data_IF_816574538087
#
_entry.id   IF_816574538087
#
_cell.length_a   1.000
_cell.length_b   1.000
_cell.length_c   1.000
_cell.angle_alpha   90.00
_cell.angle_beta   90.00
_cell.angle_gamma   90.00
#
_symmetry.space_group_name_H-M   'P 1'
#
loop_
_entity.id
_entity.type
_entity.pdbx_description
1 polymer ?
#
# COMPACT_ATOMS: atom_id res chain seq x y z
N UNK A 1 33.31 10.35 10.03
CA UNK A 1 32.53 9.95 10.63
C UNK A 1 30.80 10.19 10.34
N UNK A 2 30.15 9.39 9.10
CA UNK A 2 29.05 9.24 8.62
C UNK A 2 28.43 9.26 10.29
N UNK A 3 27.29 10.33 10.27
CA UNK A 3 26.10 9.90 11.23
C UNK A 3 25.72 8.42 11.16
N UNK A 4 25.66 7.39 11.80
CA UNK A 4 24.69 6.23 11.71
C UNK A 4 23.58 6.66 11.33
N UNK A 5 23.23 5.84 10.07
CA UNK A 5 22.07 5.68 9.30
C UNK A 5 20.64 5.11 10.65
N UNK A 6 19.76 6.29 10.15
CA UNK A 6 18.31 5.96 11.19
C UNK A 6 17.71 4.95 10.75
N UNK A 7 17.17 4.31 11.09
CA UNK A 7 15.78 2.93 10.85
C UNK A 7 14.78 3.46 11.53
N UNK A 8 13.67 3.72 10.89
CA UNK A 8 12.04 3.40 12.03
C UNK A 8 11.33 2.28 11.52
N UNK A 9 11.42 1.47 12.68
CA UNK A 9 10.78 0.38 12.64
C UNK A 9 9.73 0.24 12.91
N UNK A 10 8.76 -0.36 12.13
CA UNK A 10 7.17 -0.62 12.66
C UNK A 10 6.19 -1.54 12.22
N UNK A 11 5.78 -2.35 12.88
CA UNK A 11 4.98 -3.30 13.15
C UNK A 11 4.14 -2.81 11.75
N UNK A 12 4.18 -4.42 10.68
CA UNK A 12 3.42 -4.63 9.66
C UNK A 12 1.91 -3.62 9.08
N UNK A 13 1.63 -3.20 8.14
CA UNK A 13 0.16 -2.73 7.57
C UNK A 13 0.68 -1.08 7.69
N UNK A 14 -0.38 -0.50 7.08
CA UNK A 14 -0.54 1.21 6.51
C UNK A 14 -0.66 1.82 7.94
N UNK A 15 -1.08 1.82 8.88
CA UNK A 15 -0.93 2.49 10.10
C UNK A 15 0.26 2.44 10.65
N UNK A 16 0.93 1.49 10.80
CA UNK A 16 2.31 1.38 11.53
C UNK A 16 3.36 2.48 10.46
N UNK A 17 2.96 2.24 9.52
CA UNK A 17 4.19 2.54 8.06
C UNK A 17 3.80 4.09 8.43
N UNK A 18 2.29 4.72 8.02
CA UNK A 18 1.92 6.29 8.67
C UNK A 18 2.47 6.58 10.16
N UNK A 19 2.24 5.54 10.83
CA UNK A 19 2.99 6.07 12.81
C UNK A 19 4.60 6.91 12.10
N UNK A 20 4.71 5.72 11.24
CA UNK A 20 6.74 6.12 11.57
C UNK A 20 6.86 7.24 10.66
N UNK A 21 5.80 7.27 9.67
CA UNK A 21 6.07 8.73 8.88
C UNK A 21 5.48 10.09 9.47
N UNK A 22 4.42 9.86 10.34
CA UNK A 22 4.29 10.84 11.67
C UNK A 22 5.57 11.08 12.28
N UNK A 23 6.09 10.57 13.06
CA UNK A 23 7.27 10.25 14.05
C UNK A 23 8.71 10.83 13.05
N UNK A 24 8.57 10.74 11.95
CA UNK A 24 9.97 10.80 11.03
C UNK A 24 9.95 12.50 10.99
N UNK A 25 8.68 13.34 10.79
CA UNK A 25 8.23 14.87 10.68
C UNK A 25 8.50 15.51 12.04
N UNK A 26 7.96 14.64 12.89
CA UNK A 26 8.11 15.15 14.66
C UNK A 26 9.34 15.28 14.90
N UNK A 27 10.61 13.86 14.63
CA UNK A 27 12.02 13.81 15.49
C UNK A 27 12.76 14.58 14.11
N UNK A 28 12.45 15.17 12.73
CA UNK A 28 12.86 15.65 11.82
C UNK A 28 14.09 14.89 11.38
N UNK A 29 13.44 13.78 10.98
CA UNK A 29 14.32 12.16 11.00
C UNK A 29 14.21 12.06 9.09
N UNK A 30 13.83 13.15 8.25
CA UNK A 30 13.64 13.10 7.00
C UNK A 30 14.27 12.13 6.18
N UNK A 31 15.53 11.53 6.75
CA UNK A 31 16.52 10.89 6.10
C UNK A 31 16.17 9.45 6.53
N UNK A 32 15.75 9.13 7.47
CA UNK A 32 15.70 7.78 8.27
C UNK A 32 15.22 7.14 6.76
N UNK A 33 15.31 5.59 7.01
CA UNK A 33 14.67 4.52 6.58
C UNK A 33 13.66 3.93 7.44
N UNK A 34 12.67 3.54 6.01
CA UNK A 34 11.57 2.83 7.01
C UNK A 34 11.30 1.05 6.89
N UNK A 35 11.43 0.54 7.57
CA UNK A 35 11.44 -1.40 7.38
C UNK A 35 10.45 -1.30 8.40
N UNK A 36 9.87 -2.75 8.16
CA UNK A 36 9.02 -3.43 9.13
C UNK A 36 10.41 -4.16 10.58
N UNK A 37 9.64 -4.59 11.30
CA UNK A 37 10.17 -5.05 12.38
C UNK A 37 10.76 -6.67 12.04
N UNK A 38 10.06 -6.93 11.16
CA UNK A 38 10.94 -8.41 10.97
C UNK A 38 12.08 -8.14 9.81
N UNK A 39 12.16 -7.36 9.65
CA UNK A 39 13.82 -7.08 8.64
C UNK A 39 15.01 -7.17 9.60
N UNK A 40 15.93 -7.96 8.84
CA UNK A 40 17.32 -7.70 9.16
C UNK A 40 17.53 -6.67 9.36
N UNK A 41 18.23 -6.75 10.74
CA UNK A 41 19.09 -5.47 11.38
C UNK A 41 20.59 -4.88 10.89
N UNK A 42 20.77 -4.01 10.87
CA UNK A 42 21.66 -3.43 10.21
C UNK A 42 23.01 -2.66 11.41
N UNK A 43 23.85 -3.80 11.50
CA UNK A 43 24.95 -3.51 12.83
C UNK A 43 25.64 -2.13 13.27
N UNK A 44 25.67 -1.23 12.08
CA UNK A 44 25.86 0.56 12.02
C UNK A 44 24.70 1.29 12.10
N UNK A 45 23.17 0.98 11.89
CA UNK A 45 21.79 1.34 12.00
C UNK A 45 21.10 1.62 13.12
N UNK A 46 20.84 2.92 13.46
CA UNK A 46 20.49 3.22 14.87
C UNK A 46 19.01 3.02 14.68
N UNK A 47 18.32 1.89 15.08
CA UNK A 47 17.28 0.99 15.02
C UNK A 47 16.13 1.61 16.18
N UNK A 48 14.70 2.37 15.51
CA UNK A 48 13.97 3.44 16.11
C UNK A 48 12.76 1.98 16.38
N UNK A 49 11.88 1.67 17.32
CA UNK A 49 10.87 1.12 17.25
C UNK A 49 9.57 2.10 16.91
N UNK A 50 8.74 1.86 16.25
CA UNK A 50 7.38 3.04 15.99
C UNK A 50 6.88 1.85 16.45
N UNK A 51 5.56 2.09 17.54
CA UNK A 51 4.88 1.64 17.90
C UNK A 51 3.85 2.46 17.18
N UNK A 52 2.54 1.11 16.95
CA UNK A 52 1.37 2.01 16.21
C UNK A 52 0.39 2.54 16.71
N UNK A 53 0.60 4.19 16.48
CA UNK A 53 -0.46 4.72 16.84
C UNK A 53 -2.14 5.37 15.80
N UNK A 54 -2.79 4.99 16.13
CA UNK A 54 -4.06 5.20 15.47
C UNK A 54 -4.37 6.81 14.76
N UNK A 55 -4.19 7.29 15.70
CA UNK A 55 -4.68 8.42 15.63
C UNK A 55 -3.56 9.20 14.96
N UNK A 56 -2.20 9.38 15.44
CA UNK A 56 -0.98 9.69 14.25
C UNK A 56 -1.46 9.00 12.58
N UNK A 57 -1.66 8.31 12.77
CA UNK A 57 -1.34 7.47 11.46
C UNK A 57 -3.08 7.95 10.31
N UNK A 58 -4.10 8.55 11.42
CA UNK A 58 -5.28 9.14 10.87
C UNK A 58 -4.75 10.62 10.37
N UNK A 59 -4.00 11.40 10.91
CA UNK A 59 -3.86 12.85 10.95
C UNK A 59 -2.67 12.58 9.79
N UNK A 60 -1.87 11.36 9.40
CA UNK A 60 -0.81 11.61 8.27
C UNK A 60 -1.74 11.12 6.97
N UNK A 61 -2.57 10.01 7.19
CA UNK A 61 -4.02 9.38 6.18
C UNK A 61 -4.73 11.02 5.62
N UNK A 62 -5.45 11.49 6.37
CA UNK A 62 -6.23 12.52 6.30
C UNK A 62 -5.42 13.56 5.47
N UNK A 63 -4.26 14.66 6.00
CA UNK A 63 -3.63 15.13 5.22
C UNK A 63 -3.23 14.69 3.70
N UNK A 64 -3.03 13.69 3.65
CA UNK A 64 -2.64 13.45 2.19
C UNK A 64 -3.45 12.79 1.09
N UNK A 65 -4.47 11.81 1.90
CA UNK A 65 -6.26 12.00 1.10
C UNK A 65 -6.67 13.27 0.69
N UNK A 66 -6.36 14.31 1.22
CA UNK A 66 -6.81 15.99 0.84
C UNK A 66 -5.89 16.24 -0.29
N UNK A 67 -4.71 15.85 -0.42
CA UNK A 67 -3.51 16.34 -1.10
C UNK A 67 -3.86 15.76 -3.15
N UNK A 68 -3.61 14.29 -2.55
CA UNK A 68 -4.14 13.15 -3.24
C UNK A 68 -5.21 12.77 -4.32
N UNK A 69 -6.51 13.71 -3.50
CA UNK A 69 -7.95 13.14 -3.74
C UNK A 69 -8.19 12.31 -4.10
N UNK A 70 -9.45 11.60 -5.05
CA UNK A 70 -10.39 10.25 -4.74
C UNK A 70 -9.01 9.66 -5.52
N UNK A 71 -8.88 10.17 -6.36
CA UNK A 71 -8.42 9.59 -7.80
C UNK A 71 -6.68 9.22 -7.43
N UNK A 72 -6.26 10.21 -6.69
CA UNK A 72 -4.61 9.54 -6.36
C UNK A 72 -4.32 8.45 -5.06
N UNK A 73 -5.62 8.59 -4.20
CA UNK A 73 -5.87 8.21 -3.17
C UNK A 73 -5.84 6.32 -3.87
N UNK A 74 -6.40 6.67 -4.70
CA UNK A 74 -6.94 4.92 -5.66
C UNK A 74 -5.69 4.21 -6.32
N UNK A 75 -5.08 5.10 -6.67
CA UNK A 75 -3.40 5.01 -7.48
C UNK A 75 -2.22 4.71 -6.29
N UNK A 76 -2.17 5.36 -5.33
CA UNK A 76 -1.76 4.76 -3.82
C UNK A 76 -2.08 3.56 -3.46
N UNK A 77 -3.25 3.31 -2.69
CA UNK A 77 -3.78 2.24 -2.49
C UNK A 77 -4.04 1.18 -3.45
N UNK A 78 -3.59 0.81 -4.62
CA UNK A 78 -3.30 -0.11 -5.82
C UNK A 78 -2.07 -0.19 -5.46
N UNK A 79 -1.00 0.11 -5.52
CA UNK A 79 0.33 1.01 -5.16
C UNK A 79 0.67 -0.22 -3.78
N UNK A 80 0.01 0.58 -2.79
CA UNK A 80 0.22 -0.52 -1.60
C UNK A 80 -0.01 -2.26 -1.71
N UNK A 81 -0.39 -2.55 -2.04
CA UNK A 81 -0.73 -3.95 -2.68
C UNK A 81 0.47 -5.00 -3.12
N UNK A 82 1.35 -4.14 -3.93
CA UNK A 82 2.51 -4.77 -4.52
C UNK A 82 3.43 -5.11 -3.02
N UNK A 83 4.35 -5.77 -3.16
CA UNK A 83 5.10 -6.67 -2.59
C UNK A 83 6.95 -5.98 -2.98
N UNK A 84 7.35 -5.35 -2.47
CA UNK A 84 8.38 -4.57 -3.28
C UNK A 84 9.82 -4.48 -1.82
N UNK A 85 10.79 -5.08 -1.76
CA UNK A 85 11.92 -4.36 -0.95
C UNK A 85 12.12 -2.90 -1.05
N UNK A 86 11.95 -2.17 -2.21
CA UNK A 86 12.00 -0.46 -2.00
C UNK A 86 10.65 0.54 -1.64
N UNK A 87 9.63 -0.45 -1.65
CA UNK A 87 7.92 0.16 -1.38
C UNK A 87 8.12 1.26 -0.56
N UNK A 88 8.84 0.81 0.60
CA UNK A 88 8.62 2.04 1.66
C UNK A 88 9.47 2.79 1.41
N UNK A 89 10.33 3.21 1.15
CA UNK A 89 11.40 4.26 0.70
C UNK A 89 10.83 4.95 -0.73
N UNK A 90 10.27 4.61 -1.24
CA UNK A 90 9.48 4.67 -2.92
C UNK A 90 8.17 5.76 -2.14
N UNK A 91 7.20 5.17 -1.40
CA UNK A 91 5.98 6.03 -0.73
C UNK A 91 6.67 6.89 0.21
N UNK A 92 7.52 6.58 0.82
CA UNK A 92 8.27 7.78 1.99
C UNK A 92 8.92 9.18 1.48
N UNK A 93 9.34 9.05 -0.16
CA UNK A 93 9.81 10.06 -0.82
C UNK A 93 8.18 10.47 -1.36
N UNK A 94 7.57 10.20 -1.60
CA UNK A 94 6.67 10.69 -2.81
C UNK A 94 5.78 11.13 -1.26
N UNK A 95 5.40 10.74 -0.15
CA UNK A 95 4.80 11.63 0.75
C UNK A 95 5.59 12.71 1.12
N UNK A 96 7.25 13.10 0.97
CA UNK A 96 7.85 13.63 0.93
C UNK A 96 7.62 14.72 0.33
N UNK A 97 7.65 14.63 -0.93
CA UNK A 97 7.33 15.07 -2.24
C UNK A 97 6.31 15.65 -2.46
N UNK A 98 5.08 15.47 -1.71
CA UNK A 98 3.77 15.87 -1.87
C UNK A 98 3.56 16.88 -1.00
N UNK A 99 4.38 16.75 0.50
CA UNK A 99 3.98 17.45 1.38
C UNK A 99 4.94 18.92 1.02
N UNK A 100 5.94 18.72 0.53
CA UNK A 100 6.97 19.87 0.14
C UNK A 100 5.70 20.69 -0.99
N UNK A 101 4.69 20.02 -1.57
CA UNK A 101 4.34 20.73 -3.32
C UNK A 101 2.63 20.44 -2.80
N UNK A 102 2.50 20.94 -1.90
CA UNK A 102 0.97 20.96 -1.43
C UNK A 102 -0.35 21.28 -2.29
N UNK A 103 0.24 22.52 -3.10
CA UNK A 103 -0.56 22.94 -4.02
C UNK A 103 -0.74 22.24 -5.66
N UNK A 104 0.57 21.28 -5.64
CA UNK A 104 0.27 21.03 -7.05
C UNK A 104 0.49 19.63 -6.88
N UNK A 105 -0.13 18.89 -7.95
CA UNK A 105 -0.62 17.59 -8.48
C UNK A 105 0.62 16.82 -8.82
N UNK A 106 1.33 16.65 -7.87
CA UNK A 106 2.73 15.49 -7.36
C UNK A 106 2.53 14.15 -8.23
N UNK A 107 1.36 13.88 -8.32
CA UNK A 107 1.07 12.31 -9.03
C UNK A 107 1.13 12.77 -10.55
N UNK A 108 0.70 13.69 -11.18
CA UNK A 108 1.42 13.82 -12.79
C UNK A 108 2.75 13.99 -13.01
N UNK A 109 3.78 14.31 -11.95
CA UNK A 109 5.13 15.13 -12.28
C UNK A 109 5.77 13.92 -12.62
N UNK A 110 6.10 13.01 -13.62
CA UNK A 110 6.44 11.70 -14.30
C UNK A 110 7.53 11.91 -14.28
N UNK A 111 8.46 13.04 -14.07
CA UNK A 111 9.89 13.51 -14.31
C UNK A 111 10.06 12.79 -12.97
N UNK A 112 9.38 12.64 -11.80
CA UNK A 112 10.25 12.29 -10.46
C UNK A 112 9.92 10.89 -10.55
N UNK A 113 11.10 10.14 -10.44
CA UNK A 113 10.81 8.22 -10.22
C UNK A 113 10.01 7.78 -9.34
N UNK A 114 9.75 8.27 -8.20
CA UNK A 114 8.97 7.64 -7.26
C UNK A 114 7.35 7.34 -7.44
N UNK A 115 7.27 9.20 -8.55
CA UNK A 115 5.79 8.65 -8.96
C UNK A 115 5.72 7.99 -9.99
N UNK A 116 6.37 7.48 -10.74
CA UNK A 116 6.79 6.58 -12.33
C UNK A 116 6.48 5.46 -11.58
N UNK A 117 7.44 4.94 -10.55
CA UNK A 117 7.27 3.84 -9.80
C UNK A 117 5.98 3.28 -9.47
N UNK A 118 5.09 4.04 -8.70
CA UNK A 118 3.85 4.14 -8.15
C UNK A 118 2.73 4.10 -9.21
N UNK A 119 3.45 4.45 -10.07
CA UNK A 119 1.93 4.23 -11.43
C UNK A 119 2.41 3.43 -11.74
N UNK A 120 3.55 2.85 -11.88
CA UNK A 120 3.99 1.17 -12.41
C UNK A 120 3.18 -0.15 -11.95
N UNK A 121 3.17 0.31 -10.55
CA UNK A 121 2.97 -0.38 -9.63
C UNK A 121 1.39 -0.77 -9.53
N UNK A 122 0.93 0.52 -9.79
CA UNK A 122 -0.99 0.54 -9.59
C UNK A 122 -1.00 -0.17 -11.26
N UNK A 123 -0.43 0.25 -11.98
CA UNK A 123 -0.99 -0.66 -13.20
C UNK A 123 -0.99 -2.02 -13.33
N UNK A 124 0.10 -3.07 -12.55
CA UNK A 124 0.28 -4.23 -12.75
C UNK A 124 -0.76 -4.46 -11.71
N UNK A 125 -1.13 -4.18 -10.92
CA UNK A 125 -1.94 -4.20 -9.62
C UNK A 125 -3.59 -4.38 -10.71
N UNK A 126 -4.10 -3.60 -11.03
CA UNK A 126 -4.81 -2.82 -12.19
C UNK A 126 -5.40 -3.94 -13.18
N UNK A 127 -4.29 -4.69 -14.28
CA UNK A 127 -4.21 -5.97 -15.19
C UNK A 127 -4.38 -7.11 -14.62
N UNK A 128 -4.03 -7.63 -13.01
CA UNK A 128 -4.45 -8.59 -12.37
C UNK A 128 -5.85 -8.35 -11.77
N UNK A 129 -6.35 -7.32 -11.66
CA UNK A 129 -7.81 -6.94 -11.15
C UNK A 129 -8.49 -6.92 -12.26
N UNK A 130 -8.27 -6.92 -13.57
CA UNK A 130 -8.70 -7.17 -14.90
C UNK A 130 -9.15 -8.78 -15.37
N UNK A 131 -8.02 -9.41 -15.07
CA UNK A 131 -7.85 -10.42 -15.39
C UNK A 131 -8.65 -11.56 -14.62
N UNK A 132 -8.50 -11.49 -13.29
CA UNK A 132 -9.11 -12.09 -12.29
C UNK A 132 -10.75 -11.97 -12.31
N UNK A 133 -11.12 -11.06 -12.77
CA UNK A 133 -12.45 -10.32 -13.17
C UNK A 133 -12.60 -10.80 -14.72
N UNK A 134 -11.99 -11.32 -15.72
CA UNK A 134 -12.44 -12.15 -17.04
C UNK A 134 -12.34 -13.75 -16.56
N UNK A 135 -11.28 -14.13 -16.09
CA UNK A 135 -11.03 -15.72 -15.85
C UNK A 135 -11.53 -16.48 -14.83
N UNK A 136 -11.58 -15.75 -13.90
CA UNK A 136 -12.13 -16.47 -12.42
C UNK A 136 -13.38 -17.73 -13.00
N UNK A 137 -13.09 -18.39 -12.69
CA UNK A 137 -14.55 -19.45 -13.05
C UNK A 137 -14.96 -20.11 -11.34
N UNK A 138 -16.22 -20.01 -11.33
CA UNK A 138 -17.36 -20.82 -10.18
C UNK A 138 -17.75 -22.16 -10.64
N UNK A 139 -17.39 -23.11 -9.77
CA UNK A 139 -17.98 -24.09 -9.78
C UNK A 139 -19.29 -24.93 -8.70
N UNK A 140 -20.60 -25.05 -9.19
CA UNK A 140 -21.48 -25.33 -7.94
C UNK A 140 -20.98 -26.79 -6.80
N UNK A 141 -20.86 -26.35 -6.07
CA UNK A 141 -20.76 -27.58 -5.20
C UNK A 141 -22.30 -27.99 -5.25
N UNK A 142 -22.52 -29.32 -4.62
CA UNK A 142 -23.79 -30.53 -3.99
C UNK A 142 -24.40 -29.61 -3.16
N UNK A 143 -24.31 -28.55 -2.12
CA UNK A 143 -25.11 -28.14 -1.54
C UNK A 143 -25.79 -26.49 -2.20
N UNK A 144 -25.37 -26.68 -3.13
CA UNK A 144 -26.10 -25.60 -4.34
C UNK A 144 -24.97 -24.49 -4.13
N UNK A 145 -23.96 -24.23 -3.76
CA UNK A 145 -22.92 -22.94 -3.22
C UNK A 145 -22.36 -23.04 -4.30
N UNK A 146 -21.39 -21.91 -4.72
CA UNK A 146 -20.53 -21.61 -6.26
C UNK A 146 -19.63 -21.21 -4.97
N UNK A 147 -18.17 -22.05 -6.05
CA UNK A 147 -16.97 -21.96 -5.43
C UNK A 147 -15.73 -21.65 -6.29
N UNK A 148 -15.27 -20.69 -6.45
CA UNK A 148 -13.97 -20.62 -7.10
C UNK A 148 -12.86 -20.71 -6.25
N UNK A 149 -11.58 -20.70 -7.02
CA UNK A 149 -10.05 -20.92 -6.24
C UNK A 149 -9.49 -19.94 -7.22
N UNK A 150 -8.30 -18.97 -6.06
CA UNK A 150 -7.67 -18.03 -7.16
C UNK A 150 -6.68 -18.03 -6.96
N UNK A 151 -5.75 -17.98 -7.69
CA UNK A 151 -3.99 -18.05 -7.15
C UNK A 151 -3.76 -16.27 -7.67
N UNK A 152 -3.85 -15.02 -7.29
CA UNK A 152 -3.57 -13.56 -8.04
C UNK A 152 -2.29 -13.29 -7.42
N UNK A 153 -1.54 -12.59 -8.31
CA UNK A 153 -0.20 -12.36 -8.20
C UNK A 153 -0.10 -11.23 -7.03
N UNK A 154 -1.25 -10.58 -6.52
CA UNK A 154 -1.06 -9.52 -5.27
C UNK A 154 -2.34 -10.00 -4.46
N UNK A 155 -2.55 -9.05 -3.37
CA UNK A 155 -3.85 -9.22 -2.42
C UNK A 155 -5.19 -8.27 -2.54
N UNK A 156 -5.72 -8.58 -4.00
CA UNK A 156 -6.66 -8.20 -5.09
C UNK A 156 -7.88 -8.57 -4.48
N UNK A 157 -8.27 -9.15 -3.55
CA UNK A 157 -9.76 -9.82 -3.19
C UNK A 157 -10.54 -8.68 -2.97
N UNK A 158 -10.52 -7.81 -2.11
CA UNK A 158 -11.34 -6.91 -2.14
C UNK A 158 -11.40 -5.73 -2.97
N UNK A 159 -10.94 -5.86 -4.05
CA UNK A 159 -10.87 -4.86 -5.71
C UNK A 159 -11.84 -5.83 -6.50
N UNK A 160 -11.81 -6.71 -6.25
CA UNK A 160 -12.62 -7.92 -7.49
C UNK A 160 -14.11 -8.54 -6.49
N UNK A 161 -13.79 -8.26 -5.19
CA UNK A 161 -15.56 -8.95 -4.65
C UNK A 161 -16.93 -7.91 -4.58
N UNK A 162 -16.22 -6.78 -4.96
CA UNK A 162 -17.78 -5.88 -4.98
C UNK A 162 -18.43 -6.91 -6.61
N UNK A 163 -17.03 -6.68 -7.46
CA UNK A 163 -17.46 -7.23 -8.98
C UNK A 163 -18.67 -9.16 -9.00
N UNK A 164 -17.93 -9.60 -8.04
CA UNK A 164 -18.73 -11.01 -8.17
C UNK A 164 -19.87 -10.98 -6.86
N UNK A 165 -19.74 -9.82 -6.04
CA UNK A 165 -21.21 -10.00 -5.36
C UNK A 165 -22.32 -9.34 -6.32
N UNK A 166 -22.10 -8.04 -7.37
CA UNK A 166 -23.08 -8.31 -7.93
C UNK A 166 -23.59 -9.28 -9.27
N UNK A 167 -22.80 -9.90 -9.65
CA UNK A 167 -22.84 -11.48 -10.82
C UNK A 167 -23.53 -12.17 -9.91
N UNK A 168 -23.06 -12.52 -8.59
CA UNK A 168 -23.84 -13.68 -7.96
C UNK A 168 -25.15 -12.99 -6.78
N UNK A 169 -25.43 -12.08 -6.63
CA UNK A 169 -26.14 -11.32 -5.45
C UNK A 169 -27.55 -12.54 -5.06
N UNK A 170 -27.75 -13.34 -5.34
CA UNK A 170 -29.09 -14.36 -5.19
C UNK A 170 -28.26 -15.73 -5.39
N UNK A 171 -26.57 -15.93 -5.27
CA UNK A 171 -26.03 -16.86 -4.76
C UNK A 171 -25.80 -16.77 -3.53
N UNK A 172 -25.10 -18.05 -2.85
CA UNK A 172 -24.23 -18.49 -1.66
C UNK A 172 -22.92 -18.23 -2.84
N UNK A 173 -22.21 -17.67 -2.74
CA UNK A 173 -20.95 -17.86 -2.92
C UNK A 173 -19.38 -17.71 -2.42
N UNK A 174 -18.20 -18.20 -2.69
CA UNK A 174 -17.04 -18.06 -2.12
C UNK A 174 -16.11 -17.95 -2.84
N UNK A 175 -15.04 -17.23 -2.80
CA UNK A 175 -14.11 -17.13 -3.65
C UNK A 175 -12.49 -17.72 -2.35
N UNK A 176 -11.73 -18.65 -2.92
CA UNK A 176 -10.80 -18.63 -1.96
C UNK A 176 -9.40 -18.48 -2.84
N UNK A 177 -8.72 -17.75 -1.71
CA UNK A 177 -8.09 -17.21 -2.29
C UNK A 177 -6.09 -18.59 -1.99
N UNK A 178 -5.34 -18.98 -2.63
CA UNK A 178 -4.58 -20.03 -2.32
C UNK A 178 -3.27 -19.70 -1.88
#
# INVERSE_FOLDING_TARGET
MKSPSVILRYRDGLDGFLTAVFIAYEEKLLYARMADETAPNDLFSRNIRVMTDEQKAKRVWKKLSQLWKTEGVKLVLKALLVSAPERDAVLFSLIKYTLANPKQWVLNHYAQDEVLIIHQWARRVQREVHRMKAFVRFSQLENGCFYASIAPDFPILPLIAPFFATRFADQIWLIVDI
#
